data_IF_069660102787
#
_entry.id   IF_069660102787
#
_cell.length_a   1.000
_cell.length_b   1.000
_cell.length_c   1.000
_cell.angle_alpha   90.00
_cell.angle_beta   90.00
_cell.angle_gamma   90.00
#
_symmetry.space_group_name_H-M   'P 1'
#
loop_
_entity.id
_entity.type
_entity.pdbx_description
1 polymer ?
#
# COMPACT_ATOMS: atom_id res chain seq x y z
N UNK A 1 21.76 -12.14 4.95
CA UNK A 1 20.68 -13.04 5.37
C UNK A 1 20.81 -14.51 4.52
N UNK A 2 20.71 -15.42 4.86
CA UNK A 2 20.41 -16.59 3.93
C UNK A 2 19.24 -17.16 3.24
N UNK A 3 19.31 -16.84 2.27
CA UNK A 3 18.11 -17.13 1.44
C UNK A 3 17.02 -18.58 1.79
N UNK A 4 17.95 -19.11 2.36
CA UNK A 4 17.52 -20.56 3.02
C UNK A 4 16.78 -20.61 4.70
N UNK A 5 16.79 -19.62 4.94
CA UNK A 5 16.10 -19.37 5.96
C UNK A 5 14.58 -19.76 6.32
N UNK A 6 14.74 -21.39 6.99
CA UNK A 6 12.81 -21.55 7.16
C UNK A 6 11.89 -20.28 7.44
N UNK A 7 12.41 -19.44 8.39
CA UNK A 7 11.88 -18.01 8.85
C UNK A 7 11.36 -17.58 7.63
N UNK A 8 12.50 -17.02 7.22
CA UNK A 8 12.21 -15.88 6.12
C UNK A 8 11.25 -16.05 4.93
N UNK A 9 11.58 -17.31 4.62
CA UNK A 9 10.76 -18.01 3.72
C UNK A 9 9.41 -18.33 3.86
N UNK A 10 8.59 -18.41 5.42
CA UNK A 10 7.45 -18.15 5.42
C UNK A 10 7.13 -16.91 5.59
N UNK A 11 7.52 -15.97 6.52
CA UNK A 11 7.46 -14.55 6.17
C UNK A 11 7.00 -14.03 4.89
N UNK A 12 7.72 -14.16 3.93
CA UNK A 12 7.44 -13.90 2.87
C UNK A 12 6.02 -15.13 2.16
N UNK A 13 6.10 -16.01 2.51
CA UNK A 13 5.25 -16.58 1.81
C UNK A 13 3.43 -16.05 2.36
N UNK A 14 3.75 -15.49 3.69
CA UNK A 14 2.97 -15.06 4.45
C UNK A 14 2.79 -13.53 4.04
N UNK A 15 3.60 -12.77 3.64
CA UNK A 15 3.26 -11.50 2.96
C UNK A 15 2.58 -11.57 1.35
N UNK A 16 2.60 -12.67 0.75
CA UNK A 16 2.24 -13.01 -0.60
C UNK A 16 0.86 -13.38 -0.56
N UNK A 17 0.80 -14.08 0.79
CA UNK A 17 -0.61 -14.03 0.84
C UNK A 17 -1.59 -13.05 0.76
N UNK A 18 -0.93 -12.67 2.60
CA UNK A 18 -1.78 -11.12 2.35
C UNK A 18 -1.84 -10.24 1.31
N UNK A 19 -1.14 -9.86 0.20
CA UNK A 19 -1.18 -9.38 -0.78
C UNK A 19 -2.05 -10.21 -1.66
N UNK A 20 -2.42 -11.29 -2.02
CA UNK A 20 -3.39 -11.99 -2.92
C UNK A 20 -4.77 -11.82 -1.85
N UNK A 21 -4.78 -11.48 -0.90
CA UNK A 21 -6.25 -11.85 -0.57
C UNK A 21 -6.76 -10.41 -0.36
N UNK A 22 -6.10 -9.28 -0.40
CA UNK A 22 -6.26 -7.73 -0.41
C UNK A 22 -6.50 -7.79 -1.67
N UNK A 23 -5.41 -7.86 -3.16
CA UNK A 23 -5.99 -7.70 -4.24
C UNK A 23 -7.33 -8.36 -4.54
N UNK A 24 -7.77 -9.58 -4.36
CA UNK A 24 -8.67 -10.33 -4.34
C UNK A 24 -10.41 -9.50 -3.57
N UNK A 25 -9.89 -8.89 -2.76
CA UNK A 25 -11.22 -8.27 -1.94
C UNK A 25 -11.43 -6.75 -2.77
N UNK A 26 -9.84 -6.31 -3.28
CA UNK A 26 -10.40 -5.02 -4.09
C UNK A 26 -11.27 -5.51 -5.40
N UNK A 27 -10.62 -6.52 -6.25
CA UNK A 27 -11.73 -6.83 -7.30
C UNK A 27 -13.12 -7.27 -6.98
N UNK A 28 -13.79 -6.94 -5.87
CA UNK A 28 -15.35 -7.06 -5.57
C UNK A 28 -15.86 -5.57 -6.04
N UNK A 29 -14.48 -4.44 -5.97
CA UNK A 29 -15.45 -2.88 -5.83
C UNK A 29 -15.61 -2.61 -7.51
N UNK A 30 -16.41 -1.90 -7.77
CA UNK A 30 -16.28 -1.25 -8.99
C UNK A 30 -15.39 0.30 -8.56
N UNK A 31 -15.00 0.65 -10.36
CA UNK A 31 -13.65 2.01 -10.20
C UNK A 31 -14.89 3.05 -9.61
N UNK A 32 -15.70 3.17 -9.48
CA UNK A 32 -16.64 4.31 -8.35
C UNK A 32 -16.46 3.90 -7.01
N UNK A 33 -16.73 2.95 -6.48
CA UNK A 33 -16.73 2.23 -5.00
C UNK A 33 -15.23 2.07 -4.81
N UNK A 34 -14.25 1.98 -5.14
CA UNK A 34 -13.07 2.11 -5.07
C UNK A 34 -12.31 3.38 -4.54
N UNK A 35 -12.84 4.66 -5.30
CA UNK A 35 -12.52 5.92 -4.42
C UNK A 35 -13.99 6.45 -3.58
N UNK A 36 -14.60 5.71 -3.32
CA UNK A 36 -16.08 5.99 -2.72
C UNK A 36 -15.63 5.78 -1.31
N UNK A 37 -15.89 6.59 -0.45
CA UNK A 37 -15.82 6.86 1.39
C UNK A 37 -17.51 5.40 1.37
N UNK A 38 -17.21 4.29 1.93
CA UNK A 38 -18.17 3.65 2.43
C UNK A 38 -19.57 3.72 3.13
N UNK A 39 -19.17 4.78 3.94
CA UNK A 39 -20.05 5.85 5.34
C UNK A 39 -19.04 7.32 5.45
N UNK A 40 -20.10 8.12 6.19
CA UNK A 40 -19.16 9.15 7.01
C UNK A 40 -18.04 8.92 7.98
N UNK A 41 -16.76 9.64 7.74
CA UNK A 41 -15.58 9.02 8.45
C UNK A 41 -14.94 8.07 8.23
N UNK A 42 -14.93 7.05 7.03
CA UNK A 42 -14.20 6.00 6.92
C UNK A 42 -13.87 6.87 5.67
N UNK A 43 -12.65 5.91 5.52
CA UNK A 43 -11.68 6.26 4.32
C UNK A 43 -12.16 5.02 3.13
N UNK A 44 -11.70 5.52 2.02
CA UNK A 44 -12.24 5.22 0.86
C UNK A 44 -11.33 3.78 0.72
N UNK A 45 -11.70 2.81 -0.18
CA UNK A 45 -10.31 1.81 -0.27
C UNK A 45 -8.97 2.26 -1.64
N UNK A 46 -9.45 3.62 -1.85
CA UNK A 46 -7.79 3.96 -2.68
C UNK A 46 -7.35 4.89 -1.29
N UNK A 47 -7.55 5.51 -0.89
CA UNK A 47 -7.20 6.20 0.63
C UNK A 47 -6.18 4.96 1.21
N UNK A 48 -6.81 3.69 1.60
CA UNK A 48 -6.20 2.81 2.28
C UNK A 48 -4.89 2.43 2.01
N UNK A 49 -5.53 1.56 0.20
CA UNK A 49 -3.81 1.17 -0.43
C UNK A 49 -3.03 2.30 -0.70
N UNK A 50 -3.07 3.67 -1.15
CA UNK A 50 -2.40 4.86 -0.86
C UNK A 50 -1.18 4.89 0.58
N UNK A 51 -2.15 5.17 1.59
CA UNK A 51 -1.48 4.62 2.67
C UNK A 51 -0.70 4.09 3.17
N UNK A 52 -1.26 2.31 3.13
CA UNK A 52 -0.16 1.03 3.03
C UNK A 52 1.24 1.83 1.95
N UNK A 53 0.85 1.80 0.64
CA UNK A 53 2.11 2.21 -0.42
C UNK A 53 3.00 2.75 0.19
N UNK A 54 2.59 4.12 0.74
CA UNK A 54 3.42 5.40 1.31
C UNK A 54 4.07 4.53 2.89
N UNK A 55 3.62 3.88 3.40
CA UNK A 55 3.97 3.30 4.46
C UNK A 55 4.90 1.78 4.39
N UNK A 56 4.68 1.33 3.03
CA UNK A 56 5.78 -0.23 2.71
C UNK A 56 7.19 0.71 2.16
N UNK A 57 7.12 1.90 1.03
CA UNK A 57 7.75 2.68 0.64
C UNK A 57 9.00 3.47 2.06
N UNK A 58 8.05 3.82 3.11
CA UNK A 58 9.10 4.53 4.19
C UNK A 58 9.42 3.37 5.28
N UNK A 59 8.96 2.36 5.54
CA UNK A 59 9.41 1.78 6.08
C UNK A 59 9.99 -0.21 5.82
N UNK A 60 10.28 0.12 4.60
CA UNK A 60 11.12 -1.49 4.37
C UNK A 60 11.64 -1.12 3.06
N UNK A 61 12.45 0.44 3.01
CA UNK A 61 13.13 0.36 1.98
C UNK A 61 14.48 0.77 2.24
N UNK A 62 15.23 0.21 2.43
CA UNK A 62 17.10 0.30 3.72
C UNK A 62 16.69 -0.38 4.61
N UNK A 63 15.61 -1.96 4.47
CA UNK A 63 15.57 -2.42 5.22
C UNK A 63 16.68 -3.40 6.04
N UNK A 64 16.56 -2.74 7.94
CA UNK A 64 17.66 -3.01 8.57
C UNK A 64 18.64 -1.82 8.39
N UNK A 65 19.03 -1.33 7.67
CA UNK A 65 19.75 -0.47 7.59
C UNK A 65 19.42 0.96 7.79
N UNK A 66 18.47 1.11 7.42
CA UNK A 66 18.41 2.71 8.11
C UNK A 66 16.45 2.30 9.01
N UNK A 67 16.09 2.73 10.18
CA UNK A 67 14.75 3.07 10.88
C UNK A 67 14.21 4.09 10.87
N UNK A 68 12.64 3.99 11.08
CA UNK A 68 12.06 5.44 11.12
C UNK A 68 11.43 5.73 9.98
N UNK A 69 10.68 6.62 10.03
CA UNK A 69 9.59 7.46 9.21
C UNK A 69 11.09 8.34 7.89
N UNK A 70 11.14 7.93 6.45
CA UNK A 70 12.17 8.70 5.63
C UNK A 70 11.29 10.09 5.59
N UNK A 71 12.76 10.96 5.51
CA UNK A 71 12.48 12.53 5.14
C UNK A 71 11.01 13.08 4.38
N UNK A 72 10.97 12.38 3.10
CA UNK A 72 10.80 12.31 2.45
C UNK A 72 9.40 11.88 2.14
N UNK A 73 8.50 11.17 3.04
CA UNK A 73 7.39 11.28 3.26
C UNK A 73 6.56 12.19 3.71
N UNK A 74 5.45 12.65 2.90
CA UNK A 74 4.48 13.60 3.14
C UNK A 74 2.98 12.40 3.83
N UNK A 75 2.99 12.25 5.17
CA UNK A 75 2.20 11.35 5.44
C UNK A 75 0.68 12.26 5.04
N UNK A 76 0.55 12.96 5.22
CA UNK A 76 -1.04 14.18 4.50
C UNK A 76 -1.48 13.58 3.69
N UNK A 77 -0.59 13.97 2.60
CA UNK A 77 -1.01 13.88 1.43
C UNK A 77 -1.51 11.96 0.62
N UNK A 78 -1.31 11.49 1.96
CA UNK A 78 -1.59 9.78 1.28
C UNK A 78 -3.10 9.85 1.76
N UNK A 79 -3.85 10.84 2.30
CA UNK A 79 -5.00 10.83 2.87
C UNK A 79 -5.89 11.45 1.89
N UNK A 80 -5.35 11.93 0.90
CA UNK A 80 -6.06 12.74 -0.42
C UNK A 80 -6.61 12.39 -1.41
N UNK A 81 -7.03 11.82 -2.37
CA UNK A 81 -6.93 11.27 -3.63
C UNK A 81 -7.54 12.68 -4.33
N UNK A 82 -6.32 13.40 -5.58
CA UNK A 82 -5.93 13.87 -6.63
C UNK A 82 -6.42 13.41 -8.14
N UNK A 83 -6.46 14.50 -9.43
CA UNK A 83 -6.16 13.71 -10.37
C UNK A 83 -5.08 12.84 -11.06
N UNK A 84 -4.36 13.45 -10.34
CA UNK A 84 -2.69 12.28 -10.55
C UNK A 84 -2.94 10.76 -9.91
N UNK A 85 -4.32 10.48 -8.46
CA UNK A 85 -4.36 9.41 -8.15
C UNK A 85 -5.50 8.25 -8.98
N UNK A 86 -5.17 8.34 -10.21
CA UNK A 86 -5.51 7.52 -11.38
C UNK A 86 -5.89 6.13 -10.87
N UNK A 87 -7.02 5.32 -11.22
CA UNK A 87 -6.90 4.18 -11.18
C UNK A 87 -5.99 2.94 -11.75
N UNK A 88 -5.07 2.93 -12.66
CA UNK A 88 -3.61 2.25 -12.92
C UNK A 88 -2.69 2.96 -11.97
N UNK A 89 -2.69 4.17 -11.40
CA UNK A 89 -1.86 4.31 -10.32
C UNK A 89 -1.66 3.71 -9.32
N UNK A 90 -3.30 4.39 -8.24
CA UNK A 90 -3.46 3.06 -7.09
C UNK A 90 -3.34 1.74 -7.26
N UNK A 91 -3.56 0.83 -8.63
CA UNK A 91 -3.55 -0.52 -8.30
C UNK A 91 -1.99 -0.85 -8.84
N UNK A 92 -0.93 0.11 -9.70
CA UNK A 92 -0.22 -0.26 -9.64
C UNK A 92 1.45 0.12 -8.71
N UNK A 93 0.85 1.30 -7.64
CA UNK A 93 1.69 1.80 -6.70
C UNK A 93 2.54 2.12 -7.67
N UNK A 94 2.29 2.93 -8.52
CA UNK A 94 4.22 3.77 -9.40
C UNK A 94 4.18 4.87 -8.45
N UNK A 95 5.66 5.24 -8.28
CA UNK A 95 6.00 6.43 -7.86
C UNK A 95 5.08 7.55 -8.58
N UNK A 96 4.41 7.71 -7.60
CA UNK A 96 4.45 9.57 -8.22
C UNK A 96 5.11 10.96 -8.82
N UNK A 97 4.43 10.92 -9.84
CA UNK A 97 6.03 11.72 -10.82
C UNK A 97 6.34 12.80 -9.61
#
# INVERSE_FOLDING_TARGET
>A
MNQSDPYLIDMIAQAQKFKEQAETALTRLSDGQFFEAPRDRLNSAAIIVKHMGGNFRSRWTEFLTSDGEKPDRNRDSEFVIGEANTLAWTRNLSPEP
#
